data_IF_278128058298
#
_entry.id   IF_278128058298
#
_cell.length_a   1.000
_cell.length_b   1.000
_cell.length_c   1.000
_cell.angle_alpha   90.00
_cell.angle_beta   90.00
_cell.angle_gamma   90.00
#
_symmetry.space_group_name_H-M   'P 1'
#
loop_
_entity.id
_entity.type
_entity.pdbx_description
1 polymer ?
#
# COMPACT_ATOMS: atom_id res chain seq x y z
N UNK A 1 -9.00 26.90 -5.48
CA UNK A 1 -7.33 26.74 -6.06
C UNK A 1 -6.39 27.14 -5.11
N UNK A 2 -6.55 27.33 -3.98
CA UNK A 2 -6.08 28.54 -2.93
C UNK A 2 -5.31 27.32 -2.22
N UNK A 3 -6.40 25.93 -1.81
CA UNK A 3 -6.64 24.72 -1.28
C UNK A 3 -5.24 23.87 -2.15
N UNK A 4 -4.93 23.38 -3.39
CA UNK A 4 -4.40 22.57 -4.34
C UNK A 4 -3.36 23.25 -4.15
N UNK A 5 -2.46 24.85 -4.02
CA UNK A 5 -1.45 25.28 -3.78
C UNK A 5 -0.89 25.19 -3.18
N UNK A 6 -1.81 25.60 -2.25
CA UNK A 6 -1.08 25.18 -0.18
C UNK A 6 -0.36 23.92 -0.16
N UNK A 7 -0.83 22.79 -0.95
CA UNK A 7 -0.66 21.12 -1.42
C UNK A 7 0.38 21.21 -2.38
N UNK A 8 1.02 22.37 -2.85
CA UNK A 8 2.20 22.03 -4.16
C UNK A 8 1.17 21.66 -5.43
N UNK A 9 0.67 21.64 -5.40
CA UNK A 9 -0.20 21.37 -6.91
C UNK A 9 -0.71 22.82 -7.98
N UNK A 10 -0.57 22.56 -8.79
CA UNK A 10 -0.75 23.80 -9.55
C UNK A 10 -2.15 23.96 -10.09
N UNK A 11 -2.63 24.73 -8.84
CA UNK A 11 -3.91 24.96 -8.50
C UNK A 11 -4.78 25.82 -9.44
N UNK A 12 -3.90 26.93 -9.89
CA UNK A 12 -4.36 28.08 -11.25
C UNK A 12 -4.81 27.46 -12.47
N UNK A 13 -3.97 26.20 -12.57
CA UNK A 13 -3.57 25.22 -14.04
C UNK A 13 -4.68 24.06 -14.44
N UNK A 14 -5.05 23.54 -13.40
CA UNK A 14 -5.69 22.45 -12.69
C UNK A 14 -7.12 22.96 -13.56
N UNK A 15 -7.82 22.46 -14.62
CA UNK A 15 -9.21 22.49 -14.93
C UNK A 15 -9.92 22.29 -13.65
N UNK A 16 -11.48 22.66 -13.54
CA UNK A 16 -12.50 22.69 -12.49
C UNK A 16 -13.55 22.36 -13.73
N UNK A 17 -14.31 21.11 -13.24
CA UNK A 17 -15.43 21.15 -14.21
C UNK A 17 -16.44 20.64 -13.35
N UNK A 18 -17.58 21.56 -13.74
CA UNK A 18 -19.04 21.50 -12.83
C UNK A 18 -19.97 20.86 -13.53
N UNK A 19 -20.49 20.12 -12.79
CA UNK A 19 -21.92 19.29 -13.36
C UNK A 19 -22.38 18.21 -12.65
N UNK A 20 -23.59 17.40 -12.67
CA UNK A 20 -24.36 16.92 -11.94
C UNK A 20 -24.65 15.21 -12.73
N UNK A 21 -23.66 14.34 -11.38
CA UNK A 21 -23.74 12.66 -12.26
C UNK A 21 -25.20 12.52 -12.19
N UNK A 22 -26.29 12.90 -11.26
CA UNK A 22 -27.38 12.60 -11.38
C UNK A 22 -28.66 13.00 -12.79
N UNK A 23 -28.28 14.85 -13.13
CA UNK A 23 -28.81 14.79 -14.30
C UNK A 23 -27.97 13.63 -15.69
N UNK A 24 -26.64 13.79 -15.23
CA UNK A 24 -26.50 12.86 -16.49
C UNK A 24 -26.87 11.41 -16.55
N UNK A 25 -27.49 10.79 -15.62
CA UNK A 25 -28.03 9.35 -15.73
C UNK A 25 -29.70 9.71 -16.25
N UNK A 26 -30.29 10.97 -15.52
CA UNK A 26 -31.23 11.26 -15.94
C UNK A 26 -31.75 11.74 -17.79
N UNK A 27 -30.73 11.91 -18.46
CA UNK A 27 -30.27 12.26 -19.98
C UNK A 27 -30.04 13.82 -19.93
N UNK A 28 -29.98 14.72 -18.96
CA UNK A 28 -29.42 16.22 -19.10
C UNK A 28 -28.10 16.13 -19.71
N UNK A 29 -28.61 17.08 -21.13
CA UNK A 29 -27.09 17.25 -21.74
C UNK A 29 -26.29 18.51 -21.62
N UNK A 30 -27.32 19.41 -20.92
CA UNK A 30 -25.87 20.36 -20.73
C UNK A 30 -25.50 20.30 -19.23
N UNK A 31 -25.94 19.94 -18.12
CA UNK A 31 -25.70 19.85 -16.32
C UNK A 31 -24.79 18.57 -16.46
N UNK A 32 -25.45 17.29 -17.23
CA UNK A 32 -25.07 15.85 -17.14
C UNK A 32 -23.46 15.51 -17.87
N UNK A 33 -24.46 15.15 -19.64
CA UNK A 33 -23.47 14.35 -20.02
C UNK A 33 -22.54 15.06 -20.76
N UNK A 34 -22.56 16.28 -20.98
CA UNK A 34 -21.54 17.51 -21.36
C UNK A 34 -20.47 17.51 -20.90
N UNK A 35 -20.21 17.92 -18.88
CA UNK A 35 -19.66 18.02 -17.62
C UNK A 35 -19.25 16.50 -17.76
N UNK A 36 -19.81 15.33 -18.37
CA UNK A 36 -18.92 14.12 -17.92
C UNK A 36 -17.98 14.05 -18.80
N UNK A 37 -18.41 13.97 -19.98
CA UNK A 37 -17.74 14.14 -21.52
C UNK A 37 -16.11 15.22 -21.19
N UNK A 38 -16.36 16.36 -20.91
CA UNK A 38 -15.18 17.26 -20.37
C UNK A 38 -14.61 16.94 -19.37
N UNK A 39 -15.03 16.42 -18.47
CA UNK A 39 -14.19 15.65 -17.32
C UNK A 39 -13.14 14.36 -17.76
N UNK A 40 -14.09 13.22 -18.41
CA UNK A 40 -13.30 12.39 -18.97
C UNK A 40 -11.86 13.06 -19.87
N UNK A 41 -11.75 14.07 -21.13
CA UNK A 41 -11.21 14.41 -22.02
C UNK A 41 -10.14 15.63 -20.96
N UNK A 42 -10.43 16.55 -19.80
CA UNK A 42 -9.76 16.69 -18.49
C UNK A 42 -8.52 15.76 -17.77
N UNK A 43 -9.08 14.28 -17.81
CA UNK A 43 -8.59 13.26 -17.08
C UNK A 43 -7.24 13.12 -18.17
N UNK A 44 -7.70 12.15 -19.49
CA UNK A 44 -6.75 11.99 -20.25
C UNK A 44 -5.94 13.20 -20.76
N UNK A 45 -6.06 14.52 -20.70
CA UNK A 45 -5.15 15.76 -21.07
C UNK A 45 -4.05 15.85 -19.77
N UNK A 46 -4.99 15.83 -18.68
CA UNK A 46 -3.94 16.62 -17.18
C UNK A 46 -3.15 15.53 -16.61
N UNK A 47 -3.71 14.33 -16.30
CA UNK A 47 -3.45 13.50 -15.27
C UNK A 47 -2.30 12.89 -16.13
N UNK A 48 -1.10 12.84 -15.77
CA UNK A 48 0.25 12.05 -16.38
C UNK A 48 -0.19 10.74 -16.15
N UNK A 49 0.53 9.95 -16.88
CA UNK A 49 0.61 8.79 -16.81
C UNK A 49 1.96 8.40 -15.73
N UNK A 50 1.15 7.44 -14.55
CA UNK A 50 2.28 7.13 -13.44
C UNK A 50 3.63 6.19 -13.99
N UNK A 51 4.62 6.08 -13.59
CA UNK A 51 5.80 5.30 -13.93
C UNK A 51 5.39 4.14 -13.27
N UNK A 52 5.44 2.97 -14.22
CA UNK A 52 5.48 2.18 -13.66
C UNK A 52 6.48 0.93 -13.58
N UNK A 53 7.20 0.67 -12.40
CA UNK A 53 8.67 0.14 -12.21
C UNK A 53 8.52 -1.17 -12.75
N UNK A 54 8.34 -1.86 -14.08
CA UNK A 54 8.56 -3.40 -14.49
C UNK A 54 9.53 -3.71 -14.38
N UNK A 55 11.08 -2.66 -14.32
CA UNK A 55 12.05 -3.75 -13.99
C UNK A 55 12.53 -4.53 -12.64
N UNK A 56 11.80 -4.21 -11.87
CA UNK A 56 12.02 -4.45 -10.48
C UNK A 56 11.54 -6.13 -10.73
N UNK A 57 12.33 -6.40 -9.42
CA UNK A 57 11.59 -8.14 -9.06
C UNK A 57 9.97 -7.88 -8.61
N UNK A 58 9.43 -8.96 -9.03
CA UNK A 58 7.75 -8.81 -9.13
C UNK A 58 7.91 -9.14 -7.49
N UNK A 59 6.58 -7.92 -7.00
CA UNK A 59 6.31 -8.14 -5.55
C UNK A 59 5.07 -7.35 -5.66
N UNK A 60 3.55 -8.53 -4.91
CA UNK A 60 2.47 -7.64 -4.75
C UNK A 60 2.14 -8.18 -3.27
N UNK A 61 1.67 -6.86 -3.10
CA UNK A 61 0.93 -7.04 -1.42
C UNK A 61 -0.38 -7.87 -1.40
N UNK A 62 -0.54 -8.94 -0.57
CA UNK A 62 -1.82 -9.38 -0.76
C UNK A 62 -2.82 -8.56 -0.14
N UNK A 63 -4.39 -8.61 -0.81
CA UNK A 63 -5.24 -7.70 0.21
C UNK A 63 -6.58 -8.34 0.51
N UNK A 64 -6.87 -10.04 -0.37
CA UNK A 64 -7.94 -10.49 -0.23
C UNK A 64 -7.24 -12.08 -0.65
N UNK A 65 -7.83 -12.96 -0.02
CA UNK A 65 -7.69 -14.34 -0.21
C UNK A 65 -9.03 -15.16 -0.39
N UNK A 66 -9.36 -15.77 -1.87
CA UNK A 66 -10.63 -16.95 -1.98
C UNK A 66 -10.24 -17.97 -2.72
N UNK A 67 -11.22 -18.78 -2.21
CA UNK A 67 -10.72 -20.51 -2.82
C UNK A 67 -11.57 -20.49 -3.48
N UNK A 68 -11.36 -20.87 -4.50
CA UNK A 68 -11.98 -21.49 -6.26
C UNK A 68 -12.16 -22.91 -6.47
N UNK A 69 -13.29 -23.29 -6.01
CA UNK A 69 -13.75 -24.87 -5.99
C UNK A 69 -12.92 -25.53 -7.47
N UNK A 70 -12.38 -26.47 -7.66
CA UNK A 70 -11.91 -27.04 -8.80
C UNK A 70 -10.82 -26.15 -9.30
N UNK A 71 -9.84 -24.88 -8.53
CA UNK A 71 -9.02 -24.37 -9.01
C UNK A 71 -7.74 -24.01 -8.44
N UNK A 72 -8.03 -23.68 -6.73
CA UNK A 72 -7.51 -23.53 -5.49
C UNK A 72 -7.58 -22.35 -5.17
N UNK A 73 -6.18 -21.82 -4.68
CA UNK A 73 -6.07 -20.55 -3.88
C UNK A 73 -6.27 -19.48 -4.79
N UNK A 74 -6.69 -18.51 -4.76
CA UNK A 74 -6.44 -17.05 -5.10
C UNK A 74 -6.30 -15.65 -4.27
N UNK A 75 -5.30 -14.94 -4.66
CA UNK A 75 -4.75 -14.07 -3.90
C UNK A 75 -5.04 -12.59 -4.92
N UNK A 76 -5.45 -11.74 -4.20
CA UNK A 76 -5.74 -10.47 -4.91
C UNK A 76 -4.76 -9.25 -4.13
N UNK A 77 -4.34 -8.44 -5.34
CA UNK A 77 -3.23 -7.08 -4.56
C UNK A 77 -2.66 -6.30 -5.85
N UNK A 78 -2.76 -5.18 -5.84
CA UNK A 78 -2.41 -4.38 -6.83
C UNK A 78 -1.06 -4.59 -6.47
N UNK A 79 -0.05 -4.89 -8.06
CA UNK A 79 1.27 -5.27 -8.25
C UNK A 79 1.97 -4.21 -7.88
N UNK A 80 3.01 -3.84 -6.73
CA UNK A 80 3.54 -2.70 -6.82
C UNK A 80 4.99 -2.47 -7.62
N UNK A 81 5.83 -3.68 -8.29
CA UNK A 81 6.41 -3.44 -8.82
C UNK A 81 6.56 -4.77 -9.36
N UNK A 82 7.67 -4.87 -10.79
CA UNK A 82 7.20 -6.04 -11.56
C UNK A 82 7.02 -6.25 -12.24
N UNK A 83 6.94 -7.81 -12.88
CA UNK A 83 6.00 -8.09 -14.15
C UNK A 83 6.03 -9.58 -13.46
N UNK A 84 4.86 -10.13 -13.16
CA UNK A 84 4.12 -11.64 -13.05
C UNK A 84 4.03 -12.84 -14.71
N UNK A 85 4.24 -13.62 -14.79
CA UNK A 85 3.74 -14.21 -15.50
C UNK A 85 3.31 -15.84 -15.26
N UNK A 86 2.06 -16.34 -16.16
CA UNK A 86 2.17 -17.67 -15.66
C UNK A 86 3.08 -18.63 -15.77
N UNK A 87 3.13 -19.51 -14.71
CA UNK A 87 4.05 -20.57 -14.21
C UNK A 87 5.31 -20.39 -14.01
N UNK A 88 5.05 -18.89 -13.24
CA UNK A 88 6.22 -18.04 -12.44
C UNK A 88 6.51 -18.82 -10.84
N UNK A 89 7.85 -19.17 -10.47
CA UNK A 89 7.82 -19.65 -9.79
C UNK A 89 7.82 -18.47 -8.48
N UNK A 90 7.07 -18.29 -7.26
CA UNK A 90 6.79 -17.26 -6.26
C UNK A 90 7.05 -17.52 -4.43
N UNK A 91 7.25 -16.65 -4.13
CA UNK A 91 7.06 -16.71 -2.33
C UNK A 91 5.69 -15.94 -2.14
N UNK A 92 5.38 -16.52 -1.26
CA UNK A 92 4.81 -15.63 -0.07
C UNK A 92 5.90 -15.79 1.27
N UNK A 93 5.72 -13.93 1.54
CA UNK A 93 6.34 -13.61 2.57
C UNK A 93 5.54 -12.84 3.64
N UNK A 94 6.43 -13.14 4.82
CA UNK A 94 5.90 -12.54 6.00
C UNK A 94 4.77 -12.88 6.75
N UNK A 95 4.35 -12.84 7.78
CA UNK A 95 3.48 -12.40 9.03
C UNK A 95 3.69 -14.52 9.27
N UNK A 96 3.69 -15.18 8.46
CA UNK A 96 3.81 -16.47 8.72
C UNK A 96 5.60 -16.95 8.07
N UNK A 97 5.90 -18.91 7.88
CA UNK A 97 7.28 -18.84 7.31
C UNK A 97 6.94 -18.74 5.56
N UNK A 98 7.93 -18.26 5.15
CA UNK A 98 7.99 -17.94 3.66
C UNK A 98 7.64 -19.41 3.22
N UNK A 99 6.89 -19.19 2.28
CA UNK A 99 6.06 -20.68 1.35
C UNK A 99 6.57 -20.20 -0.03
N UNK A 100 7.20 -21.30 -0.75
CA UNK A 100 7.15 -21.54 -2.26
C UNK A 100 5.73 -21.77 -2.94
N UNK A 101 5.39 -21.27 -4.12
CA UNK A 101 3.77 -21.42 -5.03
C UNK A 101 4.76 -21.11 -6.59
N UNK A 102 3.72 -21.50 -7.01
CA UNK A 102 3.44 -21.26 -8.50
C UNK A 102 2.40 -20.60 -8.62
N UNK A 103 2.35 -19.57 -9.75
CA UNK A 103 1.32 -18.50 -10.34
C UNK A 103 1.13 -19.65 -11.70
N UNK A 104 0.15 -19.98 -11.12
CA UNK A 104 -0.70 -20.83 -12.06
C UNK A 104 -1.76 -19.86 -13.07
N UNK A 105 -2.09 -18.77 -12.98
CA UNK A 105 -3.04 -18.23 -13.63
C UNK A 105 -2.81 -16.42 -13.10
N UNK A 106 -3.23 -15.12 -13.89
CA UNK A 106 -3.66 -14.11 -13.74
C UNK A 106 -4.23 -14.03 -14.09
N UNK A 107 -5.54 -13.51 -13.54
CA UNK A 107 -6.74 -12.64 -13.93
C UNK A 107 -7.62 -11.23 -13.26
N UNK A 108 -7.69 -10.40 -14.50
CA UNK A 108 -7.90 -9.10 -13.82
C UNK A 108 -9.79 -8.96 -14.89
N UNK A 109 -10.10 -8.31 -14.04
CA UNK A 109 -11.60 -7.67 -14.45
C UNK A 109 -12.31 -9.33 -15.33
N UNK A 110 -12.25 -10.41 -14.58
CA UNK A 110 -12.85 -11.79 -14.65
C UNK A 110 -12.38 -12.03 -16.31
N UNK A 111 -11.13 -11.55 -16.93
CA UNK A 111 -10.08 -11.98 -18.04
C UNK A 111 -9.19 -12.61 -18.07
N UNK A 112 -9.15 -13.77 -17.91
CA UNK A 112 -7.44 -14.40 -17.98
C UNK A 112 -6.42 -13.80 -18.80
N UNK A 113 -5.56 -13.63 -18.14
CA UNK A 113 -4.38 -12.90 -18.32
C UNK A 113 -2.60 -14.12 -18.63
N UNK A 114 -2.30 -13.68 -19.59
CA UNK A 114 -0.68 -14.31 -19.32
C UNK A 114 0.07 -13.32 -18.40
N UNK A 115 0.06 -12.32 -17.89
CA UNK A 115 0.91 -11.36 -17.49
C UNK A 115 0.25 -10.20 -16.90
N UNK A 116 0.92 -9.90 -15.80
CA UNK A 116 0.04 -8.75 -14.76
C UNK A 116 1.61 -8.06 -14.30
N UNK A 117 1.44 -6.42 -14.17
CA UNK A 117 2.63 -5.79 -14.30
C UNK A 117 2.27 -4.62 -13.46
N UNK A 118 3.32 -4.09 -12.84
CA UNK A 118 3.41 -2.93 -11.90
C UNK A 118 2.03 -1.66 -12.48
N UNK A 119 1.11 -1.54 -11.44
CA UNK A 119 0.10 -0.52 -11.47
C UNK A 119 -1.67 -1.70 -11.43
N UNK A 120 -1.47 -2.95 -12.14
CA UNK A 120 -2.47 -3.68 -12.41
C UNK A 120 -2.95 -4.51 -10.89
N UNK A 121 -4.10 -4.41 -11.04
CA UNK A 121 -4.99 -4.74 -9.81
C UNK A 121 -5.52 -6.41 -10.20
N UNK A 122 -4.84 -7.36 -9.72
CA UNK A 122 -4.66 -8.94 -10.38
C UNK A 122 -4.90 -9.77 -9.35
N UNK A 123 -5.52 -10.66 -9.52
CA UNK A 123 -5.83 -12.07 -9.01
C UNK A 123 -4.80 -13.32 -9.52
N UNK A 124 -3.72 -13.46 -8.50
CA UNK A 124 -3.03 -14.45 -8.88
C UNK A 124 -3.39 -15.85 -8.35
N UNK A 125 -3.41 -16.85 -9.59
CA UNK A 125 -4.02 -18.47 -8.85
C UNK A 125 -2.43 -18.98 -8.52
N UNK A 126 -2.50 -19.86 -7.16
CA UNK A 126 -1.52 -20.25 -6.21
C UNK A 126 -1.48 -21.82 -6.60
N UNK A 127 -0.34 -22.39 -7.20
CA UNK A 127 -0.61 -24.24 -6.99
C UNK A 127 0.05 -24.31 -5.22
N UNK A 128 -0.65 -25.38 -4.90
CA UNK A 128 -0.57 -25.92 -3.82
C UNK A 128 -0.03 -24.97 -2.72
N UNK A 129 -1.00 -23.95 -2.10
CA UNK A 129 -1.44 -22.85 -0.93
C UNK A 129 -3.11 -23.62 -0.78
N UNK A 130 -3.10 -23.56 0.35
CA UNK A 130 -4.39 -24.10 0.74
C UNK A 130 -4.58 -22.28 1.85
N UNK A 131 -6.46 -21.79 1.62
CA UNK A 131 -6.68 -20.35 1.90
C UNK A 131 -5.85 -20.09 2.86
N UNK A 132 -5.67 -21.12 4.38
CA UNK A 132 -5.36 -20.61 5.55
C UNK A 132 -4.22 -20.76 5.74
N UNK A 133 -3.06 -21.38 5.01
CA UNK A 133 -1.80 -20.98 4.60
C UNK A 133 -1.37 -19.33 4.53
N UNK A 134 -2.20 -18.67 3.49
CA UNK A 134 -1.82 -17.15 2.93
C UNK A 134 -3.03 -16.11 3.85
N UNK A 135 -3.08 -15.22 3.83
CA UNK A 135 -3.29 -14.24 4.56
C UNK A 135 -2.94 -12.47 4.30
N UNK A 136 -3.87 -11.62 4.24
CA UNK A 136 -3.80 -10.11 4.18
C UNK A 136 -2.33 -10.15 4.95
N UNK A 137 -1.68 -8.73 4.49
CA UNK A 137 -0.70 -7.96 4.89
C UNK A 137 0.69 -9.08 4.52
N UNK A 138 0.57 -10.60 4.10
CA UNK A 138 1.57 -10.61 3.37
C UNK A 138 2.04 -10.31 2.08
N UNK A 139 3.36 -11.11 1.71
CA UNK A 139 3.23 -10.05 -0.03
C UNK A 139 3.56 -11.42 -1.26
N UNK A 140 3.13 -11.52 -2.31
CA UNK A 140 3.84 -12.35 -3.18
C UNK A 140 4.76 -12.02 -4.08
N UNK A 141 5.86 -12.60 -4.16
CA UNK A 141 7.56 -12.23 -4.53
C UNK A 141 7.87 -13.36 -5.20
N UNK A 142 8.79 -12.12 -6.05
CA UNK A 142 9.98 -12.97 -6.86
C UNK A 142 10.73 -13.79 -5.87
N UNK A 143 10.98 -14.85 -5.96
CA UNK A 143 12.05 -15.62 -4.66
C UNK A 143 12.91 -15.18 -4.68
N UNK A 144 13.21 -15.13 -3.01
CA UNK A 144 14.34 -14.46 -2.51
C UNK A 144 14.86 -12.66 -2.50
N UNK A 145 13.70 -12.16 -3.18
CA UNK A 145 13.51 -10.61 -3.70
C UNK A 145 13.68 -9.81 -2.51
N UNK A 146 12.79 -10.14 -1.46
CA UNK A 146 12.18 -9.72 -0.19
C UNK A 146 12.31 -10.49 0.90
N UNK A 147 12.98 -10.18 2.10
CA UNK A 147 12.49 -11.08 3.00
C UNK A 147 11.84 -10.39 4.38
N UNK A 148 11.31 -11.50 5.39
CA UNK A 148 10.95 -10.96 6.48
C UNK A 148 11.49 -10.45 7.74
N UNK A 149 11.18 -8.99 8.00
CA UNK A 149 11.88 -8.87 9.26
C UNK A 149 11.15 -8.62 10.61
N UNK A 150 11.72 -9.40 11.19
CA UNK A 150 10.47 -8.34 13.21
C UNK A 150 11.53 -7.25 13.83
N UNK A 151 12.61 -6.96 12.98
CA UNK A 151 13.37 -5.55 13.92
C UNK A 151 13.39 -4.75 12.44
N UNK A 152 13.77 -3.30 12.66
CA UNK A 152 14.20 -2.61 11.60
C UNK A 152 14.74 -0.88 12.57
N UNK A 153 14.99 0.23 11.92
CA UNK A 153 15.46 1.00 11.86
C UNK A 153 14.90 2.12 11.45
N UNK A 154 14.02 3.08 11.69
CA UNK A 154 13.26 4.14 11.25
C UNK A 154 13.28 5.20 11.05
N UNK A 155 13.27 6.42 10.45
CA UNK A 155 12.90 7.68 10.67
C UNK A 155 11.22 8.41 10.83
N UNK A 156 10.91 8.57 11.45
CA UNK A 156 9.21 8.73 11.55
C UNK A 156 8.81 10.55 11.91
N UNK A 157 8.18 10.67 11.37
CA UNK A 157 7.54 12.75 11.62
C UNK A 157 6.53 12.11 12.87
N UNK A 158 6.40 12.48 14.11
CA UNK A 158 5.12 12.28 14.60
C UNK A 158 4.33 13.70 14.42
N UNK A 159 2.57 13.29 14.26
CA UNK A 159 1.75 14.12 13.68
C UNK A 159 1.96 14.91 15.31
N UNK A 160 1.48 16.28 14.88
CA UNK A 160 1.01 17.51 16.17
C UNK A 160 -0.47 17.17 16.30
N UNK A 161 -0.78 17.64 17.23
CA UNK A 161 -2.19 17.40 17.43
C UNK A 161 -3.20 18.43 16.40
N UNK A 162 -2.93 19.53 16.01
CA UNK A 162 -3.56 20.42 15.37
C UNK A 162 -3.31 19.83 13.59
N UNK A 163 -2.63 18.63 13.43
CA UNK A 163 -2.91 17.16 12.31
C UNK A 163 -3.17 16.70 12.62
N UNK A 164 -4.13 16.29 13.89
CA UNK A 164 -4.94 15.54 14.36
C UNK A 164 -3.70 14.08 14.64
N UNK A 165 -2.78 14.41 15.38
CA UNK A 165 -2.08 13.35 15.63
C UNK A 165 -1.81 13.19 17.62
N UNK A 166 -1.11 13.57 18.01
CA UNK A 166 -0.94 13.28 19.00
C UNK A 166 -0.66 14.25 20.14
N UNK A 167 -1.04 14.60 21.54
CA UNK A 167 -0.52 15.69 22.09
C UNK A 167 0.13 15.69 23.53
N UNK A 168 0.86 14.64 23.77
CA UNK A 168 1.38 14.09 24.71
C UNK A 168 2.54 13.18 24.19
N UNK A 169 4.12 13.32 24.60
CA UNK A 169 5.28 12.84 23.96
C UNK A 169 4.70 11.20 24.26
N UNK A 170 6.27 10.60 24.09
CA UNK A 170 6.19 9.14 23.99
C UNK A 170 6.98 8.57 24.56
N UNK A 171 7.87 7.57 25.02
CA UNK A 171 8.53 7.31 25.64
C UNK A 171 9.10 5.66 24.88
N UNK A 172 10.40 5.05 25.36
CA UNK A 172 10.93 4.54 25.21
C UNK A 172 9.76 2.89 25.41
N UNK A 173 9.50 1.80 24.84
CA UNK A 173 8.84 0.57 25.04
C UNK A 173 7.08 1.28 24.72
N UNK A 174 6.98 2.61 23.80
CA UNK A 174 5.80 2.53 23.34
C UNK A 174 5.41 1.85 22.65
N UNK A 175 4.18 1.20 21.93
CA UNK A 175 3.79 -0.04 21.75
C UNK A 175 2.26 0.22 20.62
N UNK A 176 2.84 1.27 19.79
CA UNK A 176 1.34 1.64 18.75
C UNK A 176 1.57 -0.07 17.96
N UNK A 177 0.55 0.46 17.02
CA UNK A 177 0.60 -0.09 15.76
C UNK A 177 1.13 0.66 14.25
N UNK A 178 1.93 -0.52 13.64
CA UNK A 178 2.51 -0.26 12.05
C UNK A 178 1.99 -0.68 10.88
N UNK A 179 2.00 0.31 10.41
CA UNK A 179 1.03 0.10 8.67
C UNK A 179 1.81 0.01 7.48
N UNK A 180 2.10 -1.19 7.51
CA UNK A 180 2.80 -1.49 6.00
C UNK A 180 1.95 -1.89 4.95
N UNK A 181 2.05 -1.83 4.17
CA UNK A 181 1.07 -1.93 2.90
C UNK A 181 -0.39 -2.79 3.06
N UNK A 182 -0.76 -3.20 3.40
CA UNK A 182 -2.00 -4.37 2.96
C UNK A 182 -2.44 -4.94 4.85
N UNK A 183 -1.24 -4.60 5.86
CA UNK A 183 -1.63 -4.89 7.54
C UNK A 183 -0.82 -3.75 7.90
N UNK A 184 -1.55 -4.30 9.73
CA UNK A 184 -0.79 -3.20 10.65
C UNK A 184 -0.25 -4.50 11.54
N UNK A 185 0.94 -3.94 12.32
CA UNK A 185 1.49 -4.96 13.81
C UNK A 185 1.76 -4.27 14.44
N UNK A 186 1.43 -4.37 15.64
CA UNK A 186 2.03 -4.29 16.98
C UNK A 186 3.61 -4.22 17.17
N UNK A 187 3.97 -3.07 17.09
CA UNK A 187 5.45 -2.88 17.48
C UNK A 187 5.83 -2.47 18.77
N UNK A 188 7.22 -2.45 19.57
CA UNK A 188 7.50 -2.22 20.55
C UNK A 188 8.91 -0.90 20.04
N UNK A 189 8.50 0.54 20.19
CA UNK A 189 9.72 1.46 19.83
C UNK A 189 10.49 1.36 21.20
N UNK A 190 11.84 1.65 20.72
CA UNK A 190 13.30 1.53 21.00
C UNK A 190 13.65 3.36 20.59
N UNK A 191 13.91 4.17 21.67
CA UNK A 191 14.71 5.44 21.49
C UNK A 191 16.04 5.34 21.37
N UNK A 192 17.20 6.08 20.75
CA UNK A 192 18.21 6.42 20.75
C UNK A 192 18.87 6.45 21.80
N UNK A 193 19.55 6.07 22.37
CA UNK A 193 20.75 6.37 23.89
C UNK A 193 20.62 7.90 24.04
N UNK A 194 20.35 8.83 25.00
CA UNK A 194 20.58 9.84 25.25
C UNK A 194 19.37 10.71 24.59
N UNK A 195 17.73 9.98 24.07
CA UNK A 195 16.81 10.65 23.65
C UNK A 195 15.94 9.89 24.94
N UNK A 196 15.02 10.75 25.78
CA UNK A 196 14.74 10.46 26.73
C UNK A 196 12.84 10.34 26.32
N UNK A 197 12.62 11.18 25.40
CA UNK A 197 11.17 11.02 24.74
C UNK A 197 10.89 11.22 23.08
N UNK A 198 10.29 11.49 22.56
CA UNK A 198 9.66 12.12 21.65
C UNK A 198 7.79 13.31 21.64
N UNK A 199 8.68 14.15 20.95
CA UNK A 199 7.57 15.38 21.26
C UNK A 199 6.42 14.58 19.94
N UNK A 200 5.30 15.45 19.88
CA UNK A 200 4.51 15.91 18.68
C UNK A 200 5.04 16.93 17.70
N UNK A 201 5.32 16.41 16.56
CA UNK A 201 6.02 17.39 15.97
C UNK A 201 7.69 17.25 15.42
N UNK A 202 7.92 16.44 16.45
CA UNK A 202 9.67 15.92 16.54
C UNK A 202 9.49 14.92 15.11
N UNK A 203 10.30 15.04 14.06
CA UNK A 203 11.21 14.10 13.36
C UNK A 203 12.65 13.14 13.89
N UNK A 204 11.84 12.02 14.01
CA UNK A 204 12.73 11.03 15.01
C UNK A 204 13.08 9.80 14.49
N UNK A 205 14.53 9.53 15.01
CA UNK A 205 15.02 7.82 14.63
C UNK A 205 14.78 7.41 15.65
N UNK A 206 13.92 6.09 15.11
CA UNK A 206 13.46 4.52 16.17
C UNK A 206 14.19 3.14 16.31
N UNK A 207 14.37 2.90 16.60
CA UNK A 207 14.66 1.14 16.44
C UNK A 207 13.19 0.48 16.92
N UNK A 208 12.37 -0.55 16.01
CA UNK A 208 11.22 -0.96 16.15
C UNK A 208 11.48 -2.23 16.20
N UNK A 209 10.95 -2.96 17.04
CA UNK A 209 10.53 -4.24 17.25
C UNK A 209 9.34 -4.36 17.18
N UNK A 210 8.89 -5.37 16.08
CA UNK A 210 7.51 -6.02 15.53
C UNK A 210 6.87 -7.72 16.74
N UNK A 211 5.76 -7.42 16.81
CA UNK A 211 5.55 -8.87 17.66
C UNK A 211 5.41 -9.98 16.28
N UNK A 212 5.37 -9.63 14.80
CA UNK A 212 5.22 -10.82 14.13
C UNK A 212 6.25 -10.37 12.63
N UNK A 213 6.73 -10.84 11.99
CA UNK A 213 7.70 -10.89 11.32
C UNK A 213 7.05 -10.07 9.97
N UNK A 214 7.41 -9.37 9.17
CA UNK A 214 7.14 -8.22 8.15
C UNK A 214 7.61 -8.55 7.24
N UNK A 215 7.53 -8.41 5.59
CA UNK A 215 8.07 -8.16 4.87
C UNK A 215 8.52 -7.07 4.02
N UNK A 216 9.93 -6.59 4.20
CA UNK A 216 10.29 -5.38 3.99
C UNK A 216 11.32 -4.66 3.77
N UNK A 217 11.84 -3.96 3.16
CA UNK A 217 12.95 -3.43 2.64
C UNK A 217 12.94 -1.54 2.98
N UNK A 218 14.80 -1.56 2.44
CA UNK A 218 14.60 0.00 2.92
C UNK A 218 14.03 0.87 2.17
N UNK A 219 13.31 1.90 2.24
CA UNK A 219 12.80 3.04 2.32
C UNK A 219 11.26 2.67 2.30
N UNK A 220 11.02 1.71 2.73
CA UNK A 220 9.49 0.92 2.77
C UNK A 220 8.97 1.96 3.82
N UNK A 221 7.53 2.57 3.40
CA UNK A 221 7.23 3.69 4.43
C UNK A 221 6.47 3.23 5.09
N UNK A 222 5.66 3.68 6.15
CA UNK A 222 4.56 3.23 7.14
C UNK A 222 4.16 4.30 7.94
N UNK A 223 2.99 3.88 8.21
CA UNK A 223 1.55 4.36 9.34
C UNK A 223 2.39 4.30 10.57
N UNK A 224 2.35 5.50 11.46
CA UNK A 224 1.85 4.78 13.02
C UNK A 224 0.77 5.26 13.59
N UNK A 225 -0.17 4.50 14.04
CA UNK A 225 -1.58 4.78 14.37
C UNK A 225 -1.84 3.83 15.91
N UNK A 226 -2.50 4.61 16.70
CA UNK A 226 -2.89 4.55 17.98
C UNK A 226 -4.93 4.92 17.94
N UNK A 227 -4.90 3.71 18.27
CA UNK A 227 -6.54 3.53 19.01
C UNK A 227 -7.00 4.65 17.59
N UNK A 228 -6.94 3.98 16.14
CA UNK A 228 -7.73 4.04 14.93
C UNK A 228 -6.84 5.41 14.39
N UNK A 229 -6.28 5.98 14.89
CA UNK A 229 -5.80 7.27 14.23
C UNK A 229 -4.36 7.11 14.08
N UNK A 230 -4.04 7.95 12.74
CA UNK A 230 -2.35 8.22 12.62
C UNK A 230 -2.38 9.23 13.45
N UNK A 231 -1.15 8.79 14.25
CA UNK A 231 -0.41 9.61 14.89
C UNK A 231 1.58 9.82 14.62
N UNK A 232 1.41 9.47 13.14
CA UNK A 232 3.43 9.70 12.68
C UNK A 232 2.95 8.46 11.60
N UNK A 233 4.21 9.46 10.59
CA UNK A 233 4.51 8.66 9.49
C UNK A 233 6.11 8.22 9.48
N UNK A 234 6.88 7.56 8.74
CA UNK A 234 7.94 6.72 8.78
C UNK A 234 8.34 6.10 7.26
N UNK A 235 9.54 5.86 7.36
CA UNK A 235 10.24 5.44 6.47
C UNK A 235 11.54 4.38 7.13
N UNK A 236 11.49 3.25 6.71
CA UNK A 236 12.53 2.36 7.18
C UNK A 236 13.46 2.36 6.86
N UNK A 237 14.78 2.65 7.46
CA UNK A 237 16.21 3.05 7.45
C UNK A 237 17.03 1.98 7.21
N UNK A 238 17.27 0.90 7.80
CA UNK A 238 17.71 -0.57 7.69
C UNK A 238 16.93 -1.24 8.74
#
# INVERSE_FOLDING_TARGET
RELLTSYQFPGDKIPIIKGSALKAIEGDSELGIKPIEELMKAVDETIPQPERPKDKPFLMPIEDVFSISGRGTVVTGRVEQGVVNTNDELEIVGIKETQKTVCTGVEMFRKLLDTGEAGDNIGALLRGIDRNQVERGQVLSKPGSIKPHTKFEAQAYILKKEEGGRHTPFFSKYRPQFYFRTTDVTGEVTLPEGTEMIMPGDDAKMTVTLISPIAMDENLKFAIREGGRTVGAGVVTK
#
